data_IF_331936573124
#
_entry.id   IF_331936573124
#
_cell.length_a   1.000
_cell.length_b   1.000
_cell.length_c   1.000
_cell.angle_alpha   90.00
_cell.angle_beta   90.00
_cell.angle_gamma   90.00
#
_symmetry.space_group_name_H-M   'P 1'
#
loop_
_entity.id
_entity.type
_entity.pdbx_description
1 polymer ?
#
# COMPACT_ATOMS: atom_id res chain seq x y z
N UNK A 1 0.33 10.63 0.65
CA UNK A 1 -0.90 9.92 1.71
C UNK A 1 -0.79 10.69 2.95
N UNK A 2 -2.00 11.22 3.90
CA UNK A 2 -1.42 11.83 4.88
C UNK A 2 -1.77 10.84 6.12
N UNK A 3 -0.45 11.10 7.15
CA UNK A 3 -0.93 9.47 8.14
C UNK A 3 -0.51 9.89 9.56
N UNK A 4 -1.05 9.26 10.39
CA UNK A 4 0.05 9.85 11.68
C UNK A 4 0.41 8.52 11.87
N UNK A 5 2.09 8.64 12.18
CA UNK A 5 3.21 7.93 12.74
C UNK A 5 2.34 7.57 13.95
N UNK A 6 2.58 6.26 14.24
CA UNK A 6 2.68 5.50 15.94
C UNK A 6 3.57 5.67 16.90
N UNK A 7 4.48 4.30 15.58
CA UNK A 7 6.18 3.74 16.12
C UNK A 7 6.95 3.20 15.09
N UNK A 8 8.27 2.79 15.41
CA UNK A 8 9.07 2.49 14.65
C UNK A 8 8.75 0.92 14.70
N UNK A 9 8.89 0.10 13.43
CA UNK A 9 8.51 -1.31 13.58
C UNK A 9 9.97 -1.96 13.43
N UNK A 10 10.63 -2.97 14.18
CA UNK A 10 12.01 -3.62 13.47
C UNK A 10 11.22 -5.29 12.96
N UNK A 11 11.74 -5.98 12.19
CA UNK A 11 11.65 -6.98 11.95
C UNK A 11 12.82 -8.00 12.25
N UNK A 12 12.49 -9.37 12.24
CA UNK A 12 13.74 -10.16 12.76
C UNK A 12 15.16 -10.26 11.88
N UNK A 13 14.55 -9.96 10.24
CA UNK A 13 15.55 -9.63 9.22
C UNK A 13 16.04 -8.85 8.67
N UNK A 14 15.14 -7.72 9.69
CA UNK A 14 15.94 -6.10 8.85
C UNK A 14 17.62 -6.43 9.16
N UNK A 15 18.06 -5.46 8.00
CA UNK A 15 19.05 -4.92 7.83
C UNK A 15 19.55 -3.57 8.64
N UNK A 16 20.73 -3.23 8.74
CA UNK A 16 20.85 -1.68 9.08
C UNK A 16 20.63 -1.25 8.11
N UNK A 17 20.14 -1.11 7.24
CA UNK A 17 19.14 -0.27 6.34
C UNK A 17 18.18 -0.25 6.41
N UNK A 18 17.18 -1.54 7.15
CA UNK A 18 15.93 -1.29 7.09
C UNK A 18 14.99 -0.81 8.17
N UNK A 19 14.06 -0.58 8.08
CA UNK A 19 13.41 -0.30 9.10
C UNK A 19 11.67 0.21 8.35
N UNK A 20 10.64 0.00 9.42
CA UNK A 20 9.33 0.42 8.54
C UNK A 20 8.84 1.39 10.35
N UNK A 21 7.73 1.27 9.42
CA UNK A 21 6.59 2.56 10.14
C UNK A 21 4.99 2.08 10.59
N UNK A 22 4.89 1.48 11.20
CA UNK A 22 3.27 1.46 11.93
C UNK A 22 2.86 2.84 12.09
N UNK A 23 1.59 3.16 11.12
CA UNK A 23 0.57 4.23 10.73
C UNK A 23 -0.58 3.72 10.61
N UNK A 24 -1.40 5.09 10.79
CA UNK A 24 -2.93 5.24 10.24
C UNK A 24 -3.14 5.94 8.64
N UNK A 25 -3.79 5.54 8.61
CA UNK A 25 -4.06 6.30 7.03
C UNK A 25 -4.73 7.12 7.49
N UNK A 26 -4.98 8.34 6.98
CA UNK A 26 -5.93 9.58 6.79
C UNK A 26 -6.56 9.95 8.40
N UNK A 27 -5.36 10.52 9.35
CA UNK A 27 -5.65 10.83 10.99
C UNK A 27 -7.13 11.54 10.78
N UNK A 28 -7.28 11.68 11.95
CA UNK A 28 -9.04 12.35 12.49
C UNK A 28 -8.52 13.80 12.74
N UNK A 29 -7.23 13.78 12.80
CA UNK A 29 -6.72 15.09 13.73
C UNK A 29 -6.92 15.34 15.42
N UNK A 30 -6.43 16.50 15.53
CA UNK A 30 -6.55 16.15 17.58
C UNK A 30 -5.86 15.49 18.33
N UNK A 31 -6.44 14.80 19.35
CA UNK A 31 -5.43 14.12 20.60
C UNK A 31 -5.29 12.63 20.48
N UNK A 32 -6.14 12.19 19.11
CA UNK A 32 -6.32 10.74 18.67
C UNK A 32 -4.95 10.29 17.92
N UNK A 33 -4.28 9.00 17.93
CA UNK A 33 -3.01 8.60 17.28
C UNK A 33 -3.89 7.76 16.43
N UNK A 34 -5.32 7.59 15.95
CA UNK A 34 -5.75 6.99 15.03
C UNK A 34 -6.59 7.46 13.54
N UNK A 35 -7.36 6.75 12.50
CA UNK A 35 -7.41 7.13 11.04
C UNK A 35 -8.33 6.37 10.92
N UNK A 36 -8.53 6.36 9.08
CA UNK A 36 -9.30 5.18 8.91
C UNK A 36 -9.00 3.85 9.13
N UNK A 37 -7.64 3.33 9.13
CA UNK A 37 -7.25 2.12 9.39
C UNK A 37 -5.54 1.90 9.67
N UNK A 38 -5.08 1.00 10.74
CA UNK A 38 -4.03 1.00 10.71
C UNK A 38 -2.64 0.09 9.58
N UNK A 39 -2.09 0.74 9.07
CA UNK A 39 -1.19 0.05 8.20
C UNK A 39 0.64 -0.08 8.73
N UNK A 40 1.30 -1.08 7.86
CA UNK A 40 2.86 -0.76 8.30
C UNK A 40 3.12 -0.46 6.87
N UNK A 41 3.92 -0.02 6.66
CA UNK A 41 5.15 0.28 5.37
C UNK A 41 6.36 0.79 5.66
N UNK A 42 7.46 -0.29 4.82
CA UNK A 42 8.69 -0.30 5.17
C UNK A 42 9.48 1.03 4.17
N UNK A 43 10.36 1.58 4.97
CA UNK A 43 11.01 2.81 4.82
C UNK A 43 12.71 2.61 4.74
N UNK A 44 13.25 2.96 2.94
CA UNK A 44 14.09 2.41 2.68
C UNK A 44 15.45 3.31 3.27
N UNK A 45 14.70 4.90 3.66
CA UNK A 45 15.41 5.80 4.14
C UNK A 45 15.19 5.86 5.84
N UNK A 46 14.17 4.84 6.91
CA UNK A 46 14.41 4.58 7.57
C UNK A 46 15.05 5.59 9.06
N UNK A 47 16.55 5.14 8.79
CA UNK A 47 17.72 5.90 9.96
C UNK A 47 17.79 7.34 9.47
N UNK A 48 17.30 8.11 8.06
CA UNK A 48 17.16 9.38 8.44
C UNK A 48 16.33 9.70 9.64
N UNK A 49 15.48 9.34 10.18
CA UNK A 49 14.24 9.49 10.79
C UNK A 49 14.41 9.14 12.21
N UNK A 50 15.80 8.44 12.78
CA UNK A 50 16.09 8.23 14.17
C UNK A 50 15.35 9.02 15.26
N UNK A 51 15.54 10.29 15.06
CA UNK A 51 15.05 11.39 16.12
C UNK A 51 13.94 12.17 15.98
N UNK A 52 13.54 11.26 14.73
CA UNK A 52 11.32 11.49 14.83
C UNK A 52 10.93 11.28 16.09
N UNK A 53 10.34 12.27 16.31
CA UNK A 53 9.50 11.92 18.01
C UNK A 53 7.75 11.54 17.28
N UNK A 54 7.41 10.21 17.65
CA UNK A 54 6.70 9.90 17.25
C UNK A 54 5.34 9.94 18.85
N UNK A 55 4.13 9.64 18.44
CA UNK A 55 3.35 9.54 17.24
C UNK A 55 3.51 11.40 16.47
N UNK A 56 3.52 11.22 15.23
CA UNK A 56 3.46 12.34 14.30
C UNK A 56 2.78 12.51 13.45
N UNK A 57 2.07 13.23 12.97
CA UNK A 57 1.34 13.82 11.70
C UNK A 57 2.58 14.06 10.37
N UNK A 58 2.36 13.33 9.50
CA UNK A 58 3.02 13.10 8.65
C UNK A 58 2.51 12.85 6.78
N UNK A 59 3.20 13.57 6.13
CA UNK A 59 2.68 13.24 4.81
C UNK A 59 3.88 12.02 4.27
N UNK A 60 3.62 10.83 3.94
CA UNK A 60 4.24 9.51 2.76
C UNK A 60 4.06 9.45 1.42
N UNK A 61 5.12 9.47 0.92
CA UNK A 61 4.58 9.31 -1.08
C UNK A 61 4.50 7.42 -0.31
N UNK A 62 3.64 6.91 -0.50
CA UNK A 62 3.68 5.23 -0.52
C UNK A 62 3.60 4.89 -2.35
N UNK A 63 4.90 3.16 -2.08
CA UNK A 63 4.36 2.90 -3.38
C UNK A 63 4.19 1.04 -3.23
N UNK A 64 3.34 0.37 -3.73
CA UNK A 64 2.95 -0.54 -3.34
C UNK A 64 3.30 -1.51 -4.54
N UNK A 65 4.01 -2.47 -3.88
CA UNK A 65 4.33 -3.83 -5.33
C UNK A 65 3.72 -5.09 -4.80
N UNK A 66 2.93 -5.40 -6.20
CA UNK A 66 2.06 -6.18 -5.99
C UNK A 66 2.52 -8.05 -6.29
N UNK A 67 2.10 -9.16 -5.48
CA UNK A 67 2.43 -9.89 -5.78
C UNK A 67 1.11 -10.83 -6.47
N UNK A 68 -0.36 -9.91 -6.71
CA UNK A 68 -0.92 -10.49 -7.12
C UNK A 68 -1.62 -9.00 -7.79
N UNK A 69 -2.04 -8.59 -9.09
CA UNK A 69 -2.41 -7.59 -9.39
C UNK A 69 -3.51 -7.73 -10.23
N UNK A 70 -5.11 -7.19 -9.92
CA UNK A 70 -6.30 -7.53 -11.03
C UNK A 70 -6.41 -5.96 -11.61
N UNK A 71 -6.74 -5.91 -13.12
CA UNK A 71 -7.20 -5.23 -13.43
C UNK A 71 -8.59 -5.17 -14.31
N UNK A 72 -9.95 -4.71 -14.02
CA UNK A 72 -10.92 -3.97 -14.30
C UNK A 72 -10.97 -3.07 -15.11
N UNK A 73 -12.26 -2.97 -16.21
CA UNK A 73 -12.74 -1.68 -16.75
C UNK A 73 -13.36 -1.15 -15.94
N UNK A 74 -14.49 -1.33 -14.81
CA UNK A 74 -15.52 -0.92 -14.16
C UNK A 74 -15.37 -2.08 -12.94
N UNK A 75 -16.71 -1.30 -12.03
CA UNK A 75 -17.22 -1.82 -10.91
C UNK A 75 -18.09 -3.21 -10.93
N UNK A 76 -18.35 -3.29 -12.16
CA UNK A 76 -19.55 -4.57 -13.22
C UNK A 76 -18.53 -5.49 -13.47
N UNK A 77 -17.51 -5.25 -14.04
CA UNK A 77 -16.47 -6.70 -14.04
C UNK A 77 -15.75 -7.03 -13.18
N UNK A 78 -15.42 -6.14 -12.09
CA UNK A 78 -15.09 -6.55 -10.81
C UNK A 78 -15.72 -7.83 -9.79
N UNK A 79 -17.16 -6.62 -10.12
CA UNK A 79 -18.00 -7.51 -9.04
C UNK A 79 -18.50 -9.38 -10.11
N UNK A 80 -18.42 -9.25 -11.48
CA UNK A 80 -18.45 -10.13 -11.78
C UNK A 80 -17.81 -10.79 -12.02
N UNK A 81 -16.26 -10.92 -11.60
CA UNK A 81 -14.93 -11.64 -11.47
C UNK A 81 -15.23 -12.67 -10.74
N UNK A 82 -14.10 -13.42 -10.61
CA UNK A 82 -13.78 -14.80 -9.61
C UNK A 82 -12.99 -14.77 -8.81
N UNK A 83 -12.46 -13.31 -8.69
CA UNK A 83 -11.76 -13.37 -7.27
C UNK A 83 -11.81 -12.26 -6.18
N UNK A 84 -11.28 -12.60 -5.17
CA UNK A 84 -11.62 -11.89 -3.93
C UNK A 84 -12.18 -10.24 -3.87
N UNK A 85 -11.59 -9.72 -4.92
CA UNK A 85 -11.98 -8.25 -4.93
C UNK A 85 -13.73 -8.11 -5.05
N UNK A 86 -14.03 -8.80 -6.00
CA UNK A 86 -15.40 -8.82 -6.38
C UNK A 86 -16.82 -8.97 -5.12
N UNK A 87 -15.91 -9.04 -3.51
CA UNK A 87 -17.12 -9.09 -2.49
C UNK A 87 -16.71 -7.57 -1.77
N UNK A 88 -15.61 -6.38 -2.58
CA UNK A 88 -15.04 -5.43 -2.18
C UNK A 88 -15.80 -3.87 -2.83
N UNK A 89 -15.30 -2.70 -1.63
CA UNK A 89 -15.89 -1.54 -2.55
C UNK A 89 -14.78 -1.41 -3.17
N UNK A 90 -14.83 -0.44 -4.60
CA UNK A 90 -14.46 0.11 -5.12
C UNK A 90 -13.14 0.81 -4.97
N UNK A 91 -13.13 1.20 -3.63
CA UNK A 91 -11.64 2.01 -3.01
C UNK A 91 -11.97 1.22 -1.45
N UNK A 92 -11.23 0.24 -0.99
CA UNK A 92 -11.32 -0.08 0.46
C UNK A 92 -9.88 -0.81 0.15
N UNK A 93 -9.71 -0.62 1.47
CA UNK A 93 -8.65 -1.40 2.03
C UNK A 93 -8.73 -2.36 3.41
N UNK A 94 -7.75 -3.70 3.24
CA UNK A 94 -7.53 -4.56 4.13
C UNK A 94 -6.53 -4.42 4.64
N UNK A 95 -5.91 -4.02 6.05
CA UNK A 95 -4.69 -4.10 5.96
C UNK A 95 -4.15 -5.43 7.16
N UNK A 96 -3.74 -5.84 5.89
CA UNK A 96 -3.46 -7.42 5.93
C UNK A 96 -2.30 -7.86 6.66
N UNK A 97 -1.34 -6.89 6.70
CA UNK A 97 -0.53 -6.84 7.61
C UNK A 97 0.04 -6.74 9.10
N UNK A 98 -0.77 -6.28 9.68
CA UNK A 98 -1.60 -5.67 10.83
C UNK A 98 -2.42 -6.81 12.00
N UNK A 99 -3.07 -7.89 11.35
CA UNK A 99 -4.39 -8.68 11.39
C UNK A 99 -4.34 -9.80 10.69
N UNK A 100 -4.38 -11.03 11.45
CA UNK A 100 -4.65 -12.58 10.72
C UNK A 100 -5.82 -13.06 11.53
N UNK A 101 -7.04 -13.36 10.20
CA UNK A 101 -8.01 -14.15 10.79
C UNK A 101 -8.12 -15.36 11.94
N UNK A 102 -7.47 -16.02 11.86
CA UNK A 102 -7.14 -17.18 12.56
C UNK A 102 -6.29 -16.97 13.78
N UNK A 103 -4.75 -15.85 14.19
CA UNK A 103 -3.95 -15.54 14.82
C UNK A 103 -4.20 -14.30 15.83
N UNK A 104 -5.04 -13.07 15.34
CA UNK A 104 -5.07 -12.51 15.97
C UNK A 104 -4.39 -11.10 15.28
N UNK A 105 -3.68 -9.97 15.87
CA UNK A 105 -3.21 -9.07 15.35
C UNK A 105 -1.86 -9.61 15.37
N UNK A 106 -0.87 -8.75 14.41
CA UNK A 106 0.48 -9.21 13.91
C UNK A 106 1.54 -8.15 14.79
N UNK A 107 1.96 -9.03 15.37
CA UNK A 107 3.53 -8.30 16.22
C UNK A 107 5.24 -8.88 16.08
N UNK A 108 6.05 -8.53 15.48
CA UNK A 108 5.37 -6.96 14.85
C UNK A 108 4.36 -7.10 13.59
N UNK A 109 3.46 -6.54 12.96
CA UNK A 109 3.32 -6.04 11.75
C UNK A 109 4.23 -5.83 11.04
N UNK A 110 3.66 -6.75 9.41
CA UNK A 110 3.95 -6.48 8.10
C UNK A 110 3.74 -5.30 7.37
N UNK A 111 5.13 -5.00 6.28
CA UNK A 111 4.27 -4.04 5.19
C UNK A 111 3.22 -4.62 4.47
N UNK A 112 2.39 -5.11 4.63
CA UNK A 112 1.81 -6.14 3.65
C UNK A 112 0.16 -5.34 3.44
N UNK A 113 -0.05 -5.10 2.22
CA UNK A 113 -2.13 -4.69 2.57
C UNK A 113 -2.37 -5.42 1.32
N UNK A 114 -4.21 -5.19 1.05
CA UNK A 114 -4.95 -5.91 0.40
C UNK A 114 -5.73 -4.27 0.12
N UNK A 115 -6.09 -4.15 -1.30
CA UNK A 115 -6.76 -2.78 -1.53
C UNK A 115 -7.65 -3.12 -2.82
N UNK A 116 -8.49 -2.07 -3.17
CA UNK A 116 -9.16 -2.06 -4.15
C UNK A 116 -9.38 -0.42 -4.49
N UNK A 117 -8.60 0.10 -5.63
CA UNK A 117 -8.77 1.28 -5.98
C UNK A 117 -9.44 1.81 -7.41
N UNK A 118 -9.06 3.18 -7.82
CA UNK A 118 -9.46 3.11 -8.74
C UNK A 118 -8.22 3.86 -9.43
N UNK A 119 -8.16 3.67 -10.81
CA UNK A 119 -6.71 3.89 -11.54
C UNK A 119 -6.59 5.66 -11.83
N UNK A 120 -6.19 6.56 -11.60
CA UNK A 120 -5.98 7.99 -11.79
C UNK A 120 -4.59 7.94 -13.06
N UNK A 121 -3.84 7.31 -13.24
CA UNK A 121 -2.96 7.27 -13.99
C UNK A 121 -2.37 5.91 -14.25
N UNK A 122 -1.79 5.44 -15.61
CA UNK A 122 -1.13 4.62 -15.47
C UNK A 122 0.11 4.23 -16.88
N UNK A 123 1.14 3.74 -16.91
CA UNK A 123 2.21 3.62 -17.72
C UNK A 123 2.95 2.42 -18.08
N UNK A 124 3.33 2.02 -18.82
CA UNK A 124 4.51 0.56 -18.94
C UNK A 124 5.79 1.62 -19.69
N UNK A 125 6.37 1.21 -17.97
CA UNK A 125 7.74 1.79 -18.10
C UNK A 125 8.87 1.08 -18.13
N UNK A 126 10.10 1.15 -18.75
CA UNK A 126 11.38 0.32 -18.77
C UNK A 126 12.22 0.69 -17.46
N UNK A 127 12.67 0.18 -16.80
CA UNK A 127 13.51 0.10 -15.77
C UNK A 127 15.12 0.56 -16.36
N UNK A 128 15.48 1.73 -16.44
CA UNK A 128 16.69 2.19 -16.68
C UNK A 128 18.01 1.31 -16.19
N UNK A 129 18.41 0.86 -15.26
CA UNK A 129 19.04 -0.39 -14.69
C UNK A 129 19.38 -1.47 -15.18
N UNK A 130 18.03 -2.36 -15.42
CA UNK A 130 17.99 -3.48 -15.64
C UNK A 130 17.25 -3.95 -17.01
N UNK A 131 16.81 -2.72 -17.98
CA UNK A 131 16.12 -2.83 -19.43
C UNK A 131 14.76 -3.76 -19.25
N UNK A 132 14.45 -4.00 -18.00
CA UNK A 132 12.92 -4.45 -17.95
C UNK A 132 11.94 -3.40 -17.72
N UNK A 133 10.46 -4.71 -18.50
CA UNK A 133 9.48 -3.59 -18.45
C UNK A 133 8.79 -3.92 -16.98
N UNK A 134 8.19 -2.45 -16.63
CA UNK A 134 7.15 -2.79 -15.70
C UNK A 134 5.68 -1.91 -16.12
N UNK A 135 4.89 -2.24 -15.07
CA UNK A 135 3.33 -1.51 -15.27
C UNK A 135 3.37 -0.58 -13.97
N UNK A 136 3.37 0.94 -13.89
CA UNK A 136 3.18 1.89 -12.84
C UNK A 136 1.92 2.45 -13.21
N UNK A 137 1.22 2.64 -12.09
CA UNK A 137 -0.02 3.67 -11.72
C UNK A 137 -0.28 4.17 -10.56
N UNK A 138 -1.17 5.39 -10.75
CA UNK A 138 -1.07 6.00 -9.54
C UNK A 138 -2.80 5.63 -8.89
N UNK A 139 -3.02 5.02 -7.83
CA UNK A 139 -4.01 4.21 -7.78
C UNK A 139 -4.55 5.17 -6.59
N UNK A 140 -5.73 5.68 -6.35
CA UNK A 140 -6.79 5.97 -5.40
C UNK A 140 -7.25 5.00 -4.33
N UNK A 141 -7.22 4.60 -3.26
CA UNK A 141 -8.18 3.65 -2.76
C UNK A 141 -8.52 4.50 -1.77
N UNK A 142 -8.86 3.71 -0.50
CA UNK A 142 -9.47 4.56 0.93
C UNK A 142 -8.70 5.39 1.66
N UNK A 143 -8.12 5.77 2.25
CA UNK A 143 -7.01 6.65 3.10
C UNK A 143 -6.22 7.91 2.36
N UNK A 144 -6.50 7.31 0.57
CA UNK A 144 -5.57 8.17 -0.15
C UNK A 144 -5.31 7.77 -1.12
N UNK A 145 -3.90 7.80 -2.02
CA UNK A 145 -3.13 8.02 -3.27
C UNK A 145 -2.15 7.81 -3.22
N UNK A 146 -1.57 6.23 -3.95
CA UNK A 146 -0.03 5.92 -3.44
C UNK A 146 0.16 5.05 -5.18
N UNK A 147 1.99 5.03 -4.89
CA UNK A 147 1.84 4.69 -6.56
C UNK A 147 1.70 2.50 -6.54
N UNK A 148 1.77 2.32 -7.85
CA UNK A 148 1.87 0.63 -7.51
C UNK A 148 2.73 0.39 -8.91
N UNK A 149 3.48 -0.29 -8.36
CA UNK A 149 4.69 -0.53 -9.33
C UNK A 149 4.83 -2.27 -9.70
N UNK A 150 4.18 -2.52 -10.49
CA UNK A 150 3.78 -4.09 -11.05
C UNK A 150 5.05 -4.77 -11.84
N UNK A 151 5.48 -5.97 -11.96
CA UNK A 151 5.64 -6.56 -12.49
C UNK A 151 4.91 -7.15 -13.89
N UNK A 152 5.18 -6.88 -15.06
CA UNK A 152 4.05 -7.67 -16.18
C UNK A 152 3.57 -9.38 -16.10
N UNK A 153 4.21 -10.14 -15.26
CA UNK A 153 3.72 -11.78 -14.65
C UNK A 153 2.69 -11.84 -13.55
N UNK A 154 2.95 -10.51 -12.88
CA UNK A 154 1.89 -10.04 -11.69
C UNK A 154 0.33 -10.04 -12.35
N UNK A 155 0.20 -9.18 -13.47
CA UNK A 155 -1.07 -8.61 -13.89
C UNK A 155 -2.21 -9.26 -14.17
N UNK A 156 -3.64 -9.76 -14.11
CA UNK A 156 -4.11 -9.77 -15.00
C UNK A 156 -4.80 -9.27 -15.48
N UNK A 157 -5.60 -9.12 -16.75
CA UNK A 157 -6.52 -7.92 -17.23
C UNK A 157 -5.38 -7.15 -17.53
N UNK A 158 -6.29 -5.37 -18.55
CA UNK A 158 -5.50 -4.42 -18.48
C UNK A 158 -5.75 -3.31 -17.74
N UNK A 159 -4.45 -2.88 -16.93
CA UNK A 159 -4.81 -1.48 -16.24
C UNK A 159 -4.75 -0.46 -17.40
N UNK A 160 -5.88 0.10 -16.69
CA UNK A 160 -6.58 1.76 -17.69
C UNK A 160 -7.07 2.76 -16.70
N UNK A 161 -6.50 3.97 -17.00
CA UNK A 161 -6.93 5.53 -16.65
C UNK A 161 -8.63 5.28 -16.36
N UNK A 162 -9.33 5.25 -15.15
CA UNK A 162 -10.77 5.36 -14.96
C UNK A 162 -11.38 3.59 -14.61
N UNK A 163 -10.51 3.31 -14.69
CA UNK A 163 -10.35 1.45 -14.21
C UNK A 163 -9.97 0.96 -12.89
N UNK A 164 -10.42 -0.07 -12.89
CA UNK A 164 -10.27 -0.31 -10.80
C UNK A 164 -9.26 -1.54 -10.87
N UNK A 165 -8.68 -1.21 -9.97
CA UNK A 165 -7.51 -2.53 -9.53
C UNK A 165 -7.80 -2.69 -8.31
N UNK A 166 -7.37 -4.42 -7.82
CA UNK A 166 -7.47 -5.00 -6.48
C UNK A 166 -5.79 -5.68 -6.98
N UNK A 167 -5.47 -5.67 -5.46
CA UNK A 167 -4.17 -6.07 -5.22
C UNK A 167 -4.07 -6.65 -3.88
N UNK A 168 -2.47 -7.55 -3.97
CA UNK A 168 -2.15 -7.77 -2.33
C UNK A 168 -1.31 -7.17 -2.96
N UNK A 169 -0.30 -6.52 -1.68
CA UNK A 169 1.24 -6.18 -1.90
C UNK A 169 1.88 -5.98 -0.76
N UNK A 170 2.92 -5.75 -0.89
CA UNK A 170 4.00 -5.37 0.16
C UNK A 170 4.31 -3.39 -0.44
N UNK A 171 4.15 -2.83 1.12
CA UNK A 171 4.22 -1.59 0.81
C UNK A 171 5.54 -0.98 1.01
N UNK A 172 6.17 0.17 0.77
CA UNK A 172 6.90 0.87 0.89
C UNK A 172 6.44 2.76 1.07
N UNK A 173 7.36 3.28 1.87
CA UNK A 173 7.40 4.67 2.04
C UNK A 173 8.16 5.33 2.12
N UNK A 174 8.04 6.52 1.62
CA UNK A 174 9.23 7.64 2.16
C UNK A 174 8.44 9.21 2.47
N UNK A 175 9.01 9.59 3.78
CA UNK A 175 8.25 10.44 4.80
C UNK A 175 8.75 11.91 3.82
N UNK A 176 7.66 12.61 3.19
CA UNK A 176 8.16 14.19 2.54
C UNK A 176 8.59 15.29 3.69
#
# INVERSE_FOLDING_TARGET
>A
MQVQLVKHVAHPKDTVLDGAFYAWANPHGGTTTDGYYPFCFSSPDHRLHDNLKLPAEASVQLAAFPDRFYAYDDEKQMRSSGHWTKDMASESCIPSGTFHPKTGILDPPNPDIMFCGKVREASKLTNPATGLQFYWALVRTLGGELDVVADPSTVSGTIKTGGIVGTRSWMSGRLK
#
